data_IF_855113244718
#
_entry.id   IF_855113244718
#
_cell.length_a   1.000
_cell.length_b   1.000
_cell.length_c   1.000
_cell.angle_alpha   90.00
_cell.angle_beta   90.00
_cell.angle_gamma   90.00
#
_symmetry.space_group_name_H-M   'P 1'
#
loop_
_entity.id
_entity.type
_entity.pdbx_description
1 polymer ?
#
# COMPACT_ATOMS: atom_id res chain seq x y z
N UNK A 1 40.82 0.55 5.22
CA UNK A 1 40.93 -0.81 4.15
C UNK A 1 39.79 -1.31 2.58
N UNK A 2 41.11 -0.74 2.38
CA UNK A 2 40.27 -0.71 0.55
C UNK A 2 39.98 -2.23 0.15
N UNK A 3 38.31 -2.26 -0.43
CA UNK A 3 38.15 -3.58 -0.80
C UNK A 3 38.95 -3.92 -2.33
N UNK A 4 40.35 -4.20 -2.19
CA UNK A 4 40.56 -4.72 -3.70
C UNK A 4 39.59 -5.49 -4.45
N UNK A 5 39.06 -4.95 -5.75
CA UNK A 5 38.34 -5.45 -6.39
C UNK A 5 38.29 -7.42 -6.68
N UNK A 6 37.74 -7.64 -6.16
CA UNK A 6 37.05 -9.08 -6.02
C UNK A 6 37.68 -9.32 -7.91
N UNK A 7 37.41 -8.97 -8.52
CA UNK A 7 37.55 -9.79 -9.79
C UNK A 7 38.63 -10.47 -10.14
N UNK A 8 39.70 -10.39 -9.07
CA UNK A 8 40.90 -11.10 -9.26
C UNK A 8 41.66 -12.04 -8.17
N UNK A 9 40.32 -12.06 -6.93
CA UNK A 9 41.04 -12.69 -6.08
C UNK A 9 40.59 -14.34 -5.78
N UNK A 10 40.71 -15.47 -5.81
CA UNK A 10 40.81 -16.24 -6.35
C UNK A 10 39.94 -17.18 -5.83
N UNK A 11 39.49 -16.12 -4.41
CA UNK A 11 38.02 -16.70 -3.38
C UNK A 11 37.13 -15.82 -3.01
N UNK A 12 35.62 -16.76 -3.54
CA UNK A 12 34.82 -15.78 -3.61
C UNK A 12 33.82 -15.76 -1.94
N UNK A 13 34.09 -15.44 -1.47
CA UNK A 13 33.19 -15.81 0.22
C UNK A 13 31.73 -14.82 -0.35
N UNK A 14 31.34 -14.97 -1.76
CA UNK A 14 30.00 -14.21 -1.74
C UNK A 14 28.58 -15.29 -1.39
N UNK A 15 27.48 -14.59 -0.94
CA UNK A 15 26.43 -15.61 -0.25
C UNK A 15 25.83 -16.84 -1.78
N UNK A 16 26.04 -17.38 -1.70
CA UNK A 16 24.88 -18.52 -2.49
C UNK A 16 23.76 -18.02 -2.81
N UNK A 17 23.75 -18.34 -4.10
CA UNK A 17 22.44 -18.21 -4.53
C UNK A 17 21.76 -19.52 -5.00
N UNK A 18 20.32 -19.41 -5.20
CA UNK A 18 19.87 -20.58 -5.95
C UNK A 18 20.27 -21.04 -7.20
N UNK A 19 20.89 -20.59 -8.06
CA UNK A 19 21.82 -20.47 -9.49
C UNK A 19 23.05 -20.96 -9.24
N UNK A 20 23.69 -21.37 -7.67
CA UNK A 20 25.09 -21.44 -7.84
C UNK A 20 25.33 -22.73 -7.07
N UNK A 21 24.06 -23.30 -6.52
CA UNK A 21 24.87 -24.62 -5.88
C UNK A 21 24.26 -26.34 -6.66
N UNK A 22 25.07 -27.16 -6.84
CA UNK A 22 24.39 -28.47 -7.17
C UNK A 22 22.70 -28.87 -6.74
N UNK A 23 22.50 -29.84 -7.59
CA UNK A 23 21.10 -30.79 -7.80
C UNK A 23 20.39 -30.82 -6.38
N UNK A 24 21.06 -31.04 -5.16
CA UNK A 24 20.33 -31.04 -3.63
C UNK A 24 20.67 -29.94 -3.39
N UNK A 25 20.90 -28.51 -3.43
CA UNK A 25 20.89 -27.11 -2.85
C UNK A 25 19.59 -26.47 -3.33
N UNK A 26 18.89 -26.70 -2.33
CA UNK A 26 17.24 -25.55 -2.63
C UNK A 26 18.11 -24.74 -1.62
N UNK A 27 17.26 -23.12 -2.27
CA UNK A 27 17.31 -21.89 -1.58
C UNK A 27 15.91 -21.24 -1.58
N UNK A 28 15.08 -20.83 -0.57
CA UNK A 28 13.92 -20.31 -1.58
C UNK A 28 14.01 -19.06 -1.30
N UNK A 29 13.16 -17.95 -2.10
CA UNK A 29 13.00 -16.75 -2.84
C UNK A 29 11.90 -15.62 -1.81
N UNK A 30 11.93 -16.00 -0.82
CA UNK A 30 11.02 -15.52 0.12
C UNK A 30 9.64 -15.22 -0.13
N UNK A 31 9.07 -16.19 -1.13
CA UNK A 31 7.51 -16.25 -1.16
C UNK A 31 6.97 -16.29 -0.19
N UNK A 32 7.37 -16.87 0.95
CA UNK A 32 6.62 -16.84 2.15
C UNK A 32 6.83 -15.43 3.14
N UNK A 33 7.03 -14.24 2.30
CA UNK A 33 7.30 -13.03 3.24
C UNK A 33 6.25 -11.95 2.53
N UNK A 34 5.62 -10.71 3.36
CA UNK A 34 4.45 -9.77 2.13
C UNK A 34 5.89 -9.14 1.84
N UNK A 35 5.49 -8.32 0.96
CA UNK A 35 6.39 -7.66 0.01
C UNK A 35 6.62 -5.94 1.25
N UNK A 36 7.97 -6.26 1.64
CA UNK A 36 8.64 -5.62 2.89
C UNK A 36 8.02 -5.64 3.91
N UNK A 37 7.55 -6.69 4.41
CA UNK A 37 6.87 -7.00 5.18
C UNK A 37 7.14 -8.43 6.54
N UNK A 38 6.28 -8.73 7.36
CA UNK A 38 6.55 -10.03 7.80
C UNK A 38 6.39 -11.24 7.14
N UNK A 39 7.21 -12.29 7.83
CA UNK A 39 7.10 -13.86 6.93
C UNK A 39 5.25 -14.13 7.53
N UNK A 40 4.79 -14.92 6.99
CA UNK A 40 3.09 -15.39 6.66
C UNK A 40 3.69 -17.20 6.74
N UNK A 41 4.73 -17.36 6.64
CA UNK A 41 4.53 -18.87 6.20
C UNK A 41 4.59 -19.08 4.57
N UNK A 42 4.87 -20.81 4.36
CA UNK A 42 4.58 -21.78 3.16
C UNK A 42 2.59 -21.52 2.87
N UNK A 43 2.16 -21.69 1.75
CA UNK A 43 1.04 -21.60 1.44
C UNK A 43 0.40 -23.17 1.74
N UNK A 44 1.08 -23.88 1.67
CA UNK A 44 0.82 -25.36 1.62
C UNK A 44 1.74 -26.54 2.33
N UNK A 45 1.50 -27.11 2.14
CA UNK A 45 2.49 -28.50 3.22
C UNK A 45 3.03 -29.68 2.34
N UNK A 46 4.24 -30.37 2.43
CA UNK A 46 4.79 -30.91 1.39
C UNK A 46 4.31 -32.75 2.41
N UNK A 47 3.21 -33.02 0.90
CA UNK A 47 2.82 -34.42 1.15
C UNK A 47 3.90 -35.71 0.96
N UNK A 48 4.11 -36.53 2.19
CA UNK A 48 5.51 -37.43 1.94
C UNK A 48 4.89 -38.67 1.15
N UNK A 49 3.24 -38.94 1.48
CA UNK A 49 3.20 -40.52 0.93
C UNK A 49 1.83 -39.89 0.05
N UNK A 50 1.95 -40.45 -1.16
CA UNK A 50 0.64 -39.91 -1.77
C UNK A 50 1.09 -39.10 -3.82
N UNK A 51 0.51 -39.37 -4.49
CA UNK A 51 0.60 -38.63 -5.93
C UNK A 51 1.09 -37.42 -5.63
N UNK A 52 0.09 -36.50 -4.95
CA UNK A 52 0.39 -35.47 -5.04
C UNK A 52 1.65 -35.04 -4.01
N UNK A 53 2.76 -34.51 -4.43
CA UNK A 53 4.33 -33.89 -3.56
C UNK A 53 3.88 -33.00 -2.97
N UNK A 54 2.98 -31.85 -3.18
CA UNK A 54 2.41 -30.96 -2.26
C UNK A 54 1.15 -30.24 -2.33
N UNK A 55 0.64 -29.91 -0.74
CA UNK A 55 -1.01 -29.56 -0.84
C UNK A 55 -0.95 -28.15 -0.53
N UNK A 56 -1.84 -27.21 -1.51
CA UNK A 56 -1.85 -26.50 -1.04
C UNK A 56 -2.92 -26.26 0.25
N UNK A 57 -3.11 -25.35 1.03
CA UNK A 57 -4.10 -24.82 1.93
C UNK A 57 -4.78 -23.41 1.77
N UNK A 58 -5.90 -23.56 1.27
CA UNK A 58 -6.46 -22.39 0.36
C UNK A 58 -6.61 -21.76 1.96
N UNK A 59 -6.95 -22.00 2.99
CA UNK A 59 -6.65 -20.84 4.69
C UNK A 59 -5.30 -19.80 4.67
N UNK A 60 -3.99 -20.64 3.51
CA UNK A 60 -3.20 -19.84 4.10
C UNK A 60 -2.19 -19.13 2.80
N UNK A 61 -3.02 -19.04 1.96
CA UNK A 61 -3.05 -19.02 0.65
C UNK A 61 -3.40 -17.10 0.72
N UNK A 62 -2.67 -16.16 -0.13
CA UNK A 62 -2.79 -14.92 0.67
C UNK A 62 -3.47 -14.56 -0.68
N UNK A 63 -4.79 -13.69 -0.34
CA UNK A 63 -5.68 -12.84 -1.38
C UNK A 63 -5.53 -11.58 -0.75
N UNK A 64 -5.44 -10.73 -1.94
CA UNK A 64 -5.53 -9.33 -2.15
C UNK A 64 -7.03 -8.77 -2.46
N UNK A 65 -7.61 -8.51 -1.63
CA UNK A 65 -9.07 -7.94 -1.86
C UNK A 65 -9.23 -6.68 -2.32
N UNK A 66 -10.16 -6.35 -3.13
CA UNK A 66 -9.77 -5.30 -3.90
C UNK A 66 -11.47 -5.00 -4.04
N UNK A 67 -11.59 -3.15 -4.13
CA UNK A 67 -12.85 -2.75 -4.72
C UNK A 67 -12.96 -3.34 -5.90
N UNK A 68 -14.81 -3.47 -6.21
CA UNK A 68 -15.23 -3.78 -7.56
C UNK A 68 -14.44 -2.46 -8.48
N UNK A 69 -14.05 -2.72 -9.78
CA UNK A 69 -13.45 -2.38 -10.88
C UNK A 69 -14.53 -1.10 -11.24
N UNK A 70 -16.50 -1.22 -11.50
CA UNK A 70 -17.01 -0.28 -11.61
C UNK A 70 -16.60 1.01 -10.63
N UNK A 71 -16.88 0.80 -8.89
CA UNK A 71 -16.35 1.80 -8.03
C UNK A 71 -14.67 1.99 -8.10
N UNK A 72 -13.59 1.69 -8.27
CA UNK A 72 -12.61 1.89 -8.96
C UNK A 72 -12.64 2.97 -9.97
N UNK A 73 -13.04 3.12 -11.47
CA UNK A 73 -13.40 3.52 -12.22
C UNK A 73 -14.23 4.90 -12.08
N UNK A 74 -15.26 5.06 -11.01
CA UNK A 74 -16.23 5.94 -10.72
C UNK A 74 -15.65 6.65 -9.48
N UNK A 75 -14.66 6.17 -8.86
CA UNK A 75 -14.02 7.28 -7.53
C UNK A 75 -13.45 8.32 -8.32
N UNK A 76 -13.69 9.89 -7.57
CA UNK A 76 -13.34 10.98 -7.86
C UNK A 76 -11.57 10.98 -7.55
N UNK A 77 -11.23 10.05 -6.78
CA UNK A 77 -9.69 10.17 -6.31
C UNK A 77 -8.17 9.22 -7.05
N UNK A 78 -7.57 10.39 -7.01
CA UNK A 78 -6.39 9.76 -8.24
C UNK A 78 -5.28 9.57 -7.19
N UNK A 79 -4.12 8.97 -7.65
CA UNK A 79 -2.79 8.74 -6.75
C UNK A 79 -2.52 10.57 -7.05
N UNK A 80 -2.16 11.15 -7.45
CA UNK A 80 -1.63 12.51 -7.04
C UNK A 80 -2.91 13.49 -7.17
N UNK A 81 -2.50 14.53 -6.50
CA UNK A 81 -3.05 15.65 -6.19
C UNK A 81 -2.53 16.87 -6.84
N UNK A 82 -3.22 17.79 -7.25
CA UNK A 82 -2.64 19.49 -7.99
C UNK A 82 -1.83 19.81 -6.90
N UNK A 83 -1.44 20.66 -7.03
CA UNK A 83 -0.22 21.67 -6.78
C UNK A 83 -0.73 22.59 -5.68
N UNK A 84 -1.53 23.33 -6.71
CA UNK A 84 -2.24 24.73 -6.47
C UNK A 84 -3.47 24.55 -5.88
N UNK A 85 -3.97 23.18 -5.44
CA UNK A 85 -5.14 23.49 -4.87
C UNK A 85 -4.27 23.26 -2.72
N UNK A 86 -4.77 24.05 -2.31
CA UNK A 86 -4.43 24.26 -0.78
C UNK A 86 -5.60 24.25 0.04
N UNK A 87 -5.65 23.46 1.12
CA UNK A 87 -6.88 23.49 1.95
C UNK A 87 -6.82 25.01 2.62
N UNK A 88 -7.82 25.44 2.70
CA UNK A 88 -8.40 26.67 4.06
C UNK A 88 -8.36 26.27 5.17
N UNK A 89 -7.97 27.25 5.93
CA UNK A 89 -7.31 26.97 7.73
C UNK A 89 -8.83 26.16 8.10
N UNK A 90 -10.37 26.03 7.37
CA UNK A 90 -11.30 25.32 7.71
C UNK A 90 -11.13 24.17 7.97
N UNK A 91 -10.90 23.91 6.40
CA UNK A 91 -10.96 22.49 6.01
C UNK A 91 -9.59 21.74 6.10
N UNK A 92 -8.70 22.46 6.67
CA UNK A 92 -7.76 22.29 7.56
C UNK A 92 -7.99 21.63 8.98
N UNK A 93 -9.12 22.02 9.42
CA UNK A 93 -8.94 21.95 10.95
C UNK A 93 -10.42 20.79 11.36
N UNK A 94 -11.01 20.51 9.46
CA UNK A 94 -11.92 19.22 9.52
C UNK A 94 -11.48 18.31 9.25
N UNK A 95 -10.10 18.18 8.33
CA UNK A 95 -9.53 17.31 8.07
C UNK A 95 -8.69 16.62 8.65
N UNK A 96 -7.71 17.28 9.69
CA UNK A 96 -7.16 17.03 10.64
C UNK A 96 -7.51 16.74 11.71
N UNK A 97 -8.61 17.51 12.30
CA UNK A 97 -9.27 17.25 13.36
C UNK A 97 -8.21 18.51 14.35
N UNK A 98 -8.29 18.48 15.73
CA UNK A 98 -7.49 18.79 16.60
C UNK A 98 -6.96 17.24 16.98
N UNK A 99 -5.92 16.76 16.41
CA UNK A 99 -5.68 15.64 17.00
C UNK A 99 -4.86 15.54 18.45
N UNK A 100 -5.12 14.91 19.71
CA UNK A 100 -4.99 15.27 21.10
C UNK A 100 -3.81 15.18 21.44
N UNK A 101 -2.72 15.80 21.66
CA UNK A 101 -1.93 16.01 22.01
C UNK A 101 -1.62 14.34 23.11
N UNK A 102 -0.92 13.27 22.40
CA UNK A 102 -0.96 12.32 22.97
C UNK A 102 -1.47 10.75 21.98
N UNK A 103 -2.44 11.37 20.79
CA UNK A 103 -2.78 10.67 19.94
C UNK A 103 -4.20 10.28 20.65
N UNK A 104 -5.01 9.20 19.20
CA UNK A 104 -5.86 8.97 19.44
C UNK A 104 -6.26 8.16 20.17
N UNK A 105 -7.21 8.41 21.80
CA UNK A 105 -7.34 7.65 22.28
C UNK A 105 -8.62 7.39 22.04
N UNK A 106 -9.40 5.84 22.86
CA UNK A 106 -10.35 5.29 22.85
C UNK A 106 -11.43 6.16 23.61
N UNK A 107 -10.65 7.30 24.66
CA UNK A 107 -12.35 8.17 25.26
C UNK A 107 -12.04 9.15 24.44
N UNK A 108 -11.31 9.62 23.56
CA UNK A 108 -11.52 10.43 22.32
C UNK A 108 -12.11 10.03 21.33
N UNK A 109 -11.84 9.12 20.77
CA UNK A 109 -12.86 9.06 19.99
C UNK A 109 -14.94 8.50 20.69
N UNK A 110 -14.73 8.60 21.48
CA UNK A 110 -15.94 8.49 22.45
C UNK A 110 -16.54 9.41 22.91
N UNK A 111 -16.10 10.96 23.22
CA UNK A 111 -16.14 12.11 23.51
C UNK A 111 -16.64 12.76 22.27
N UNK A 112 -15.82 12.75 21.21
CA UNK A 112 -15.96 13.57 19.89
C UNK A 112 -17.23 12.96 19.05
N UNK A 113 -18.00 11.34 19.37
CA UNK A 113 -18.91 10.94 18.90
C UNK A 113 -18.40 10.68 16.80
N UNK A 114 -16.97 10.40 16.77
CA UNK A 114 -16.36 10.09 15.62
C UNK A 114 -16.72 8.65 15.29
N UNK A 115 -17.74 8.11 15.53
CA UNK A 115 -18.26 6.60 14.98
C UNK A 115 -20.14 7.05 14.64
N UNK A 116 -20.21 8.59 14.41
CA UNK A 116 -21.40 8.47 13.86
C UNK A 116 -20.85 9.42 12.51
N UNK A 117 -21.39 8.55 11.42
CA UNK A 117 -21.28 8.86 9.97
C UNK A 117 -21.60 10.11 10.22
N UNK A 118 -20.79 11.48 10.19
CA UNK A 118 -21.23 12.33 9.03
C UNK A 118 -21.83 11.99 7.90
N UNK A 119 -23.36 12.41 7.28
CA UNK A 119 -23.49 13.10 6.08
C UNK A 119 -22.24 13.77 5.37
N UNK A 120 -22.13 13.25 3.99
CA UNK A 120 -21.38 13.50 3.47
C UNK A 120 -21.80 15.03 3.12
N UNK A 121 -20.75 15.92 3.93
CA UNK A 121 -20.86 17.16 3.63
C UNK A 121 -21.28 17.85 2.31
N UNK A 122 -22.72 18.63 2.10
CA UNK A 122 -23.04 18.66 0.68
C UNK A 122 -21.89 19.16 -0.58
N UNK A 123 -21.33 18.52 -1.56
CA UNK A 123 -20.77 19.10 -2.77
C UNK A 123 -20.87 20.08 -2.01
N UNK A 124 -19.67 20.80 -2.73
CA UNK A 124 -19.83 22.67 -3.02
C UNK A 124 -20.88 22.48 -4.49
N UNK A 125 -21.90 23.38 -4.42
CA UNK A 125 -22.40 24.11 -5.61
C UNK A 125 -21.35 24.17 -6.80
N UNK A 126 -21.31 23.69 -7.78
CA UNK A 126 -20.33 23.88 -8.98
C UNK A 126 -20.46 25.47 -9.22
N UNK A 127 -19.47 26.08 -8.58
CA UNK A 127 -19.08 27.33 -8.96
C UNK A 127 -19.55 27.45 -10.31
N UNK A 128 -20.93 28.02 -11.04
CA UNK A 128 -21.22 28.84 -12.31
C UNK A 128 -19.89 29.69 -12.79
N UNK A 129 -19.20 29.03 -13.85
CA UNK A 129 -18.01 29.66 -14.64
C UNK A 129 -18.87 30.73 -15.20
N UNK A 130 -18.66 32.19 -14.46
CA UNK A 130 -19.29 33.30 -15.04
C UNK A 130 -18.82 33.39 -16.45
N UNK A 131 -19.48 33.60 -17.37
CA UNK A 131 -18.59 33.66 -18.86
C UNK A 131 -17.96 35.00 -18.91
N UNK A 132 -16.40 34.47 -19.21
CA UNK A 132 -15.43 35.49 -19.81
C UNK A 132 -15.94 36.71 -20.62
N UNK A 133 -16.38 37.64 -20.80
CA UNK A 133 -17.00 38.42 -21.66
C UNK A 133 -15.69 39.02 -22.37
N UNK A 134 -15.80 38.27 -23.94
CA UNK A 134 -14.72 38.14 -24.86
C UNK A 134 -14.30 40.02 -25.24
N UNK A 135 -13.12 40.64 -25.26
CA UNK A 135 -12.77 41.87 -25.40
C UNK A 135 -13.42 41.87 -26.48
N UNK A 136 -13.62 43.22 -26.66
CA UNK A 136 -14.84 44.71 -27.43
C UNK A 136 -13.25 44.49 -28.46
N UNK A 137 -13.27 43.78 -29.72
CA UNK A 137 -13.00 44.27 -31.21
C UNK A 137 -13.03 46.03 -30.93
N UNK A 138 -11.84 47.02 -31.04
CA UNK A 138 -12.02 48.33 -31.44
C UNK A 138 -11.82 48.35 -33.07
#
# INVERSE_FOLDING_TARGET
MFPTIVRLSKASRRPLTPKRGNKDYYKGTRQAFLPGGHRTGAPGVHVVRGTAKYRLLDEKVRVFVAPSVEELNNTPLKPYVAMDVKLTQGQKREVYGKLPQGGLSGSHFYENKLWTRTPPSSSPKPQELTPVEAPKAA
#
